data_IF_339669780892
#
_entry.id   IF_339669780892
#
_cell.length_a   1.000
_cell.length_b   1.000
_cell.length_c   1.000
_cell.angle_alpha   90.00
_cell.angle_beta   90.00
_cell.angle_gamma   90.00
#
_symmetry.space_group_name_H-M   'P 1'
#
loop_
_entity.id
_entity.type
_entity.pdbx_description
1 polymer ?
#
# COMPACT_ATOMS: atom_id res chain seq x y z
N UNK A 1 -8.71 3.83 35.50
CA UNK A 1 -7.34 3.13 34.54
C UNK A 1 -7.52 3.63 32.97
N UNK A 2 -7.40 4.37 32.71
CA UNK A 2 -7.26 4.59 30.65
C UNK A 2 -6.77 3.32 30.22
N UNK A 3 -7.41 2.42 29.46
CA UNK A 3 -6.58 1.25 29.01
C UNK A 3 -5.81 2.59 27.68
N UNK A 4 -4.81 2.12 27.45
CA UNK A 4 -3.89 3.05 26.81
C UNK A 4 -4.47 2.46 25.17
N UNK A 5 -5.11 3.13 24.15
CA UNK A 5 -5.89 2.94 22.67
C UNK A 5 -5.29 1.72 21.97
N UNK A 6 -6.11 0.58 22.27
CA UNK A 6 -5.45 -0.56 21.59
C UNK A 6 -5.77 -0.65 20.01
N UNK A 7 -6.20 0.88 19.80
CA UNK A 7 -6.27 0.57 18.35
C UNK A 7 -5.38 1.77 17.29
N UNK A 8 -4.80 2.36 18.22
CA UNK A 8 -3.99 3.57 17.35
C UNK A 8 -2.42 2.14 17.63
N UNK A 9 -2.34 1.51 18.26
CA UNK A 9 -1.51 0.34 18.55
C UNK A 9 -1.25 -0.62 17.77
N UNK A 10 -2.67 -0.92 16.90
CA UNK A 10 -2.49 -1.69 15.60
C UNK A 10 -2.34 -0.95 14.53
N UNK A 11 -2.81 0.22 14.90
CA UNK A 11 -2.19 1.41 13.39
C UNK A 11 -1.08 1.04 13.50
N UNK A 12 -0.17 1.31 14.43
CA UNK A 12 1.15 1.49 14.82
C UNK A 12 2.09 0.26 14.66
N UNK A 13 1.48 -0.74 14.58
CA UNK A 13 2.22 -2.17 14.58
C UNK A 13 2.11 -2.29 13.29
N UNK A 14 0.60 -2.29 12.51
CA UNK A 14 0.90 -1.94 10.87
C UNK A 14 2.12 -0.92 10.25
N UNK A 15 2.17 0.29 10.51
CA UNK A 15 3.30 0.73 9.72
C UNK A 15 4.33 0.29 10.55
N UNK A 16 4.91 0.21 11.61
CA UNK A 16 5.98 -0.50 12.39
C UNK A 16 6.55 -1.92 11.18
N UNK A 17 5.86 -2.50 10.58
CA UNK A 17 5.58 -3.48 9.84
C UNK A 17 5.98 -2.89 8.35
N UNK A 18 5.60 -2.24 7.98
CA UNK A 18 5.67 -1.48 6.66
C UNK A 18 7.47 -1.19 6.70
N UNK A 19 7.63 -0.18 7.69
CA UNK A 19 8.89 0.11 8.01
C UNK A 19 9.85 -1.05 7.85
N UNK A 20 9.24 -1.76 8.35
CA UNK A 20 10.46 -3.25 8.47
C UNK A 20 11.03 -3.77 6.89
N UNK A 21 9.88 -3.98 6.33
CA UNK A 21 9.51 -3.82 5.06
C UNK A 21 10.63 -3.56 4.17
N UNK A 22 10.16 -2.09 4.01
CA UNK A 22 10.88 -1.31 3.29
C UNK A 22 12.53 -1.34 3.82
N UNK A 23 12.86 -0.82 4.78
CA UNK A 23 14.47 -1.60 5.69
C UNK A 23 14.91 -2.50 4.84
N UNK A 24 14.21 -3.90 4.74
CA UNK A 24 14.81 -5.22 4.12
C UNK A 24 14.87 -4.83 2.73
N UNK A 25 14.18 -4.03 2.03
CA UNK A 25 14.65 -3.58 0.41
C UNK A 25 15.71 -2.84 0.58
N UNK A 26 15.49 -1.81 0.96
CA UNK A 26 16.85 -1.14 1.10
C UNK A 26 18.30 -1.88 1.59
N UNK A 27 18.30 -3.10 2.16
CA UNK A 27 19.48 -3.91 2.71
C UNK A 27 19.96 -4.36 1.60
N UNK A 28 19.21 -4.48 0.48
CA UNK A 28 19.37 -4.82 -0.97
C UNK A 28 20.86 -3.95 -1.51
N UNK A 29 20.44 -2.59 -1.12
CA UNK A 29 21.61 -2.04 -1.90
C UNK A 29 22.70 -2.54 -1.27
N UNK A 30 23.36 -2.87 -0.52
CA UNK A 30 24.52 -3.61 -0.14
C UNK A 30 25.20 -4.85 -0.97
N UNK A 31 24.29 -5.56 -1.74
CA UNK A 31 24.45 -6.51 -2.05
C UNK A 31 24.72 -6.17 -3.11
N UNK A 32 23.94 -5.32 -4.17
CA UNK A 32 24.22 -4.61 -4.88
C UNK A 32 25.63 -4.03 -5.06
N UNK A 33 26.01 -3.07 -3.93
CA UNK A 33 27.20 -2.39 -4.30
C UNK A 33 28.26 -3.60 -4.05
N UNK A 34 27.99 -4.75 -3.15
CA UNK A 34 29.28 -5.83 -3.84
C UNK A 34 29.03 -6.38 -4.70
N UNK A 35 27.72 -6.50 -5.68
CA UNK A 35 28.06 -7.08 -7.16
C UNK A 35 28.82 -6.07 -8.04
N UNK A 36 28.33 -4.65 -7.80
CA UNK A 36 29.56 -3.85 -8.80
C UNK A 36 30.80 -3.69 -8.09
N UNK A 37 31.03 -3.85 -6.92
CA UNK A 37 32.94 -3.85 -7.03
C UNK A 37 33.71 -5.09 -7.84
N UNK A 38 32.53 -6.18 -8.37
CA UNK A 38 33.24 -7.31 -8.96
C UNK A 38 32.41 -7.03 -10.42
N UNK A 39 31.81 -5.57 -10.75
CA UNK A 39 31.51 -5.50 -12.52
C UNK A 39 30.56 -6.27 -12.70
N UNK A 40 29.96 -7.15 -11.91
CA UNK A 40 28.42 -7.95 -12.31
C UNK A 40 26.99 -6.60 -12.62
N UNK A 41 27.51 -5.78 -13.63
CA UNK A 41 26.36 -4.72 -13.74
C UNK A 41 24.48 -5.59 -14.09
N UNK A 42 24.90 -6.56 -14.73
CA UNK A 42 23.55 -7.41 -15.00
C UNK A 42 23.33 -7.97 -13.54
N UNK A 43 23.96 -8.34 -12.89
CA UNK A 43 23.15 -8.79 -11.74
C UNK A 43 23.16 -7.59 -10.55
N UNK A 44 23.32 -6.32 -10.79
CA UNK A 44 23.03 -5.26 -10.11
C UNK A 44 22.01 -5.05 -10.23
N UNK A 45 21.62 -4.39 -11.44
CA UNK A 45 20.02 -4.43 -11.82
C UNK A 45 19.02 -5.16 -11.87
N UNK A 46 19.45 -6.36 -11.66
CA UNK A 46 18.40 -7.88 -11.10
C UNK A 46 18.03 -7.64 -10.11
N UNK A 47 19.36 -7.13 -9.03
CA UNK A 47 18.66 -6.25 -7.47
C UNK A 47 17.80 -5.67 -7.67
N UNK A 48 17.93 -4.38 -7.91
CA UNK A 48 17.17 -3.32 -8.43
C UNK A 48 15.70 -3.53 -8.84
N UNK A 49 15.93 -4.70 -9.98
CA UNK A 49 14.04 -5.14 -10.45
C UNK A 49 13.86 -5.52 -8.95
N UNK A 50 14.58 -6.62 -8.36
CA UNK A 50 13.36 -7.21 -7.25
C UNK A 50 13.35 -6.25 -6.22
N UNK A 51 14.01 -5.54 -5.58
CA UNK A 51 13.70 -4.39 -4.87
C UNK A 51 12.32 -3.34 -5.54
N UNK A 52 12.27 -3.40 -6.48
CA UNK A 52 11.04 -2.69 -7.22
C UNK A 52 9.94 -3.40 -6.29
N UNK A 53 9.85 -4.82 -7.00
CA UNK A 53 8.78 -5.69 -6.57
C UNK A 53 8.89 -6.10 -5.22
N UNK A 54 9.55 -6.10 -4.12
CA UNK A 54 9.24 -6.24 -2.91
C UNK A 54 8.70 -5.10 -2.34
N UNK A 55 9.31 -3.75 -2.66
CA UNK A 55 8.50 -2.25 -2.60
C UNK A 55 7.19 -2.26 -2.59
N UNK A 56 6.74 -2.67 -3.96
CA UNK A 56 5.59 -2.32 -4.17
C UNK A 56 4.23 -3.65 -3.24
N UNK A 57 5.21 -4.78 -3.33
CA UNK A 57 4.84 -5.90 -2.29
C UNK A 57 4.05 -5.49 -0.80
N UNK A 58 5.06 -4.47 -0.62
CA UNK A 58 5.27 -4.00 1.02
C UNK A 58 3.99 -3.09 0.86
N UNK A 59 3.81 -1.98 -0.06
CA UNK A 59 2.92 -1.24 0.10
C UNK A 59 1.57 -1.81 -0.58
N UNK A 60 1.61 -2.84 -1.36
CA UNK A 60 -0.20 -3.48 -1.36
C UNK A 60 -0.40 -4.07 0.04
N UNK A 61 0.43 -5.28 0.68
CA UNK A 61 0.34 -5.68 1.94
C UNK A 61 -0.02 -4.89 3.21
N UNK A 62 0.31 -3.29 3.10
CA UNK A 62 -0.06 -2.36 3.90
C UNK A 62 -1.38 -1.61 3.78
N UNK A 63 -1.22 -1.56 2.30
CA UNK A 63 -3.12 -1.49 2.08
C UNK A 63 -3.85 -2.26 2.86
N UNK A 64 -3.71 -3.63 2.42
CA UNK A 64 -4.51 -4.83 2.54
C UNK A 64 -5.04 -4.48 4.23
N UNK A 65 -4.08 -4.47 4.98
CA UNK A 65 -3.96 -4.50 6.07
C UNK A 65 -4.60 -2.90 6.55
N UNK A 66 -4.57 -2.06 6.28
CA UNK A 66 -5.53 -0.17 6.33
C UNK A 66 -6.69 -1.03 5.88
N UNK A 67 -7.41 -1.55 4.93
CA UNK A 67 -8.54 -2.06 4.93
C UNK A 67 -9.17 -2.67 5.60
N UNK A 68 -8.22 -3.87 6.10
CA UNK A 68 -9.23 -5.27 7.32
C UNK A 68 -8.97 -3.89 8.69
N UNK A 69 -7.96 -2.94 8.91
CA UNK A 69 -8.50 -2.34 10.28
C UNK A 69 -9.52 -1.32 10.19
N UNK A 70 -9.65 -0.67 9.07
CA UNK A 70 -10.85 0.12 9.17
C UNK A 70 -12.12 -0.35 9.31
N UNK A 71 -12.57 -1.69 8.11
CA UNK A 71 -13.69 -1.63 8.05
C UNK A 71 -13.82 -2.58 10.10
N UNK A 72 -12.94 -2.85 10.82
CA UNK A 72 -13.21 -3.52 11.90
C UNK A 72 -13.77 -2.39 13.03
N UNK A 73 -12.53 -1.08 12.68
CA UNK A 73 -13.25 -0.02 13.64
C UNK A 73 -14.63 0.29 13.24
N UNK A 74 -14.91 0.32 12.09
CA UNK A 74 -16.55 0.61 11.83
C UNK A 74 -17.38 0.06 12.32
N UNK A 75 -16.95 -1.30 12.02
CA UNK A 75 -17.96 -2.65 12.93
C UNK A 75 -18.22 -2.46 14.26
N UNK A 76 -17.24 -2.12 15.29
CA UNK A 76 -17.08 -1.47 16.36
C UNK A 76 -17.60 -0.23 16.70
N UNK A 77 -17.61 0.43 15.73
CA UNK A 77 -18.76 1.78 15.91
C UNK A 77 -17.43 2.77 16.47
N UNK A 78 -16.02 2.92 16.38
CA UNK A 78 -14.96 3.97 16.56
C UNK A 78 -14.66 4.88 15.26
N UNK A 79 -14.84 4.62 14.47
CA UNK A 79 -15.08 4.67 13.04
C UNK A 79 -16.21 4.69 11.88
N UNK A 80 -16.57 6.31 11.74
CA UNK A 80 -18.51 6.25 10.79
C UNK A 80 -18.17 5.05 9.97
N UNK A 81 -18.94 4.50 9.79
CA UNK A 81 -19.68 3.89 8.92
C UNK A 81 -20.15 4.89 7.18
N UNK A 82 -19.00 4.09 6.47
CA UNK A 82 -18.62 4.61 4.71
C UNK A 82 -19.82 3.68 4.41
N UNK A 83 -20.13 4.53 3.17
CA UNK A 83 -20.93 4.11 2.03
C UNK A 83 -20.07 2.38 2.03
N UNK A 84 -18.81 2.53 1.61
CA UNK A 84 -18.16 1.44 0.78
C UNK A 84 -18.18 0.04 1.90
N UNK A 85 -18.35 0.07 3.60
CA UNK A 85 -18.98 -0.58 4.44
C UNK A 85 -20.42 -0.91 4.76
N UNK A 86 -21.03 0.03 4.25
CA UNK A 86 -22.30 -0.27 4.41
C UNK A 86 -22.67 -1.00 2.85
N UNK A 87 -21.90 -0.79 1.96
CA UNK A 87 -22.32 -1.82 0.50
C UNK A 87 -21.40 -3.35 0.65
N UNK A 88 -20.66 -3.26 1.95
CA UNK A 88 -19.96 -4.69 2.15
C UNK A 88 -21.21 -5.81 2.34
N UNK A 89 -20.81 -6.80 0.76
CA UNK A 89 -21.87 -8.31 0.70
C UNK A 89 -21.15 -9.04 1.67
N UNK A 90 -22.34 -9.35 2.56
CA UNK A 90 -22.47 -10.72 4.17
C UNK A 90 -22.68 -12.11 3.00
N UNK A 91 -22.18 -13.03 2.96
CA UNK A 91 -22.63 -14.43 2.45
C UNK A 91 -23.77 -14.92 3.87
N UNK A 92 -24.53 -15.53 2.91
CA UNK A 92 -26.23 -16.13 3.96
C UNK A 92 -25.61 -16.63 4.99
N UNK A 93 -25.13 -17.75 4.44
CA UNK A 93 -24.34 -18.63 5.88
C UNK A 93 -23.88 -18.08 6.99
N UNK A 94 -23.32 -16.88 6.91
CA UNK A 94 -22.34 -16.17 8.11
C UNK A 94 -23.36 -15.35 8.60
N UNK A 95 -24.48 -14.63 7.89
CA UNK A 95 -25.45 -14.22 8.53
C UNK A 95 -26.15 -14.80 9.84
N UNK A 96 -26.47 -16.23 9.02
CA UNK A 96 -27.07 -17.54 9.83
C UNK A 96 -26.55 -18.13 11.20
N UNK A 97 -25.16 -18.13 10.91
CA UNK A 97 -24.07 -18.36 12.12
C UNK A 97 -24.08 -17.22 12.98
N UNK A 98 -23.87 -15.74 12.69
CA UNK A 98 -24.21 -14.41 13.60
C UNK A 98 -25.22 -14.51 14.46
N UNK A 99 -26.55 -15.02 13.64
CA UNK A 99 -28.25 -15.17 14.50
C UNK A 99 -28.40 -15.84 15.31
N UNK A 100 -27.64 -17.37 15.07
CA UNK A 100 -27.83 -19.19 15.56
C UNK A 100 -26.70 -18.84 17.18
N UNK A 101 -25.43 -17.99 17.04
CA UNK A 101 -24.51 -17.68 17.94
C UNK A 101 -24.13 -16.24 17.83
N UNK A 102 -25.15 -15.42 18.88
CA UNK A 102 -24.91 -14.13 18.59
C UNK A 102 -23.70 -13.59 19.64
N UNK A 103 -23.01 -14.58 20.49
CA UNK A 103 -21.88 -14.45 21.34
C UNK A 103 -20.47 -14.40 20.80
N UNK A 104 -20.82 -15.42 19.30
CA UNK A 104 -19.69 -15.75 18.33
C UNK A 104 -19.07 -14.45 17.58
N UNK A 105 -18.22 -13.44 17.91
CA UNK A 105 -18.33 -12.16 16.78
C UNK A 105 -16.90 -12.50 15.54
N UNK A 106 -16.41 -13.79 15.87
CA UNK A 106 -15.03 -14.22 14.88
C UNK A 106 -15.90 -14.25 13.09
N UNK A 107 -16.91 -14.23 13.12
CA UNK A 107 -17.60 -14.22 12.03
C UNK A 107 -17.02 -12.92 10.91
N UNK A 108 -17.65 -11.65 11.75
CA UNK A 108 -17.19 -10.41 10.57
C UNK A 108 -15.78 -10.40 10.37
N UNK A 109 -14.40 -10.79 10.56
CA UNK A 109 -13.00 -10.60 10.39
C UNK A 109 -12.83 -11.65 9.45
N UNK A 110 -13.70 -13.11 9.75
CA UNK A 110 -13.10 -13.80 8.41
C UNK A 110 -14.44 -13.10 6.92
N UNK A 111 -15.48 -12.50 7.19
CA UNK A 111 -15.92 -11.77 5.82
C UNK A 111 -15.18 -10.54 5.23
N UNK A 112 -14.67 -9.66 6.49
CA UNK A 112 -13.90 -8.58 6.14
C UNK A 112 -12.53 -9.18 5.27
N UNK A 113 -11.79 -10.18 6.39
CA UNK A 113 -10.71 -10.57 4.95
C UNK A 113 -11.04 -11.05 4.39
N UNK A 114 -11.79 -11.77 4.09
CA UNK A 114 -12.08 -12.57 2.51
C UNK A 114 -12.33 -11.73 1.52
N UNK A 115 -13.20 -10.55 2.05
CA UNK A 115 -13.32 -9.28 0.69
C UNK A 115 -11.88 -8.78 0.57
N UNK A 116 -11.24 -8.41 1.52
CA UNK A 116 -9.98 -8.45 0.61
C UNK A 116 -8.89 -9.04 0.28
N UNK A 117 -9.12 -10.16 0.25
CA UNK A 117 -8.15 -11.36 0.08
C UNK A 117 -7.90 -11.33 -0.97
N UNK A 118 -8.71 -11.16 -2.10
CA UNK A 118 -8.37 -10.97 -3.58
C UNK A 118 -8.43 -9.84 -4.14
N UNK A 119 -8.35 -8.34 -3.75
CA UNK A 119 -8.13 -7.10 -4.29
C UNK A 119 -6.47 -7.02 -4.10
N UNK A 120 -6.48 -6.44 -5.07
CA UNK A 120 -4.73 -5.90 -4.97
C UNK A 120 -4.63 -4.50 -5.22
N UNK A 121 -4.06 -3.20 -4.12
CA UNK A 121 -4.13 -2.34 -4.28
C UNK A 121 -2.30 -1.39 -4.35
N UNK A 122 -1.92 -1.93 -5.98
CA UNK A 122 -1.23 -1.24 -6.25
C UNK A 122 -1.18 -0.17 -7.49
N UNK A 123 -1.81 -0.15 -8.12
CA UNK A 123 -2.28 1.00 -8.98
C UNK A 123 -3.18 2.22 -8.24
N UNK A 124 -2.65 3.48 -8.26
CA UNK A 124 -3.00 4.46 -7.81
C UNK A 124 -4.55 4.84 -8.25
N UNK A 125 -5.23 4.10 -8.80
CA UNK A 125 -6.85 3.84 -8.95
C UNK A 125 -7.28 2.97 -7.59
N UNK A 126 -6.78 2.10 -8.14
CA UNK A 126 -7.17 1.06 -6.65
C UNK A 126 -6.79 1.67 -5.58
N UNK A 127 -5.71 2.05 -5.05
CA UNK A 127 -5.49 2.55 -3.97
C UNK A 127 -6.29 4.25 -3.47
N UNK A 128 -6.82 4.60 -4.42
CA UNK A 128 -7.75 5.77 -4.62
C UNK A 128 -8.86 5.32 -4.22
N UNK A 129 -9.67 4.35 -5.06
CA UNK A 129 -10.49 3.69 -4.51
C UNK A 129 -11.39 3.14 -3.14
N UNK A 130 -9.94 2.79 -2.90
CA UNK A 130 -9.59 1.81 -1.07
C UNK A 130 -9.69 3.03 -0.08
N UNK A 131 -8.86 4.10 -0.12
CA UNK A 131 -9.25 4.99 0.51
C UNK A 131 -10.34 5.70 0.40
N UNK A 132 -11.38 6.09 -0.57
CA UNK A 132 -12.42 6.39 -0.70
C UNK A 132 -13.32 5.81 0.30
N UNK A 133 -13.10 4.24 -0.11
CA UNK A 133 -13.85 3.60 0.57
C UNK A 133 -13.89 3.12 2.23
N UNK A 134 -12.75 3.16 2.34
CA UNK A 134 -12.52 2.75 4.21
C UNK A 134 -12.60 4.22 5.00
N UNK A 135 -12.10 5.57 4.34
CA UNK A 135 -11.68 7.05 5.00
C UNK A 135 -12.41 7.96 4.61
N UNK A 136 -12.65 8.08 2.93
CA UNK A 136 -13.85 9.30 3.00
C UNK A 136 -12.75 9.35 0.89
N UNK A 137 -13.99 10.37 0.30
CA UNK A 137 -13.67 10.74 -1.00
C UNK A 137 -12.51 11.71 -1.38
N UNK A 138 -12.58 12.91 -0.52
CA UNK A 138 -11.45 13.72 -0.04
C UNK A 138 -9.86 13.13 0.54
N UNK A 139 -9.79 12.15 0.98
CA UNK A 139 -8.70 11.31 2.16
C UNK A 139 -7.28 11.03 0.97
N UNK A 140 -7.41 10.78 -0.64
CA UNK A 140 -6.64 10.81 -1.11
C UNK A 140 -5.89 12.24 -1.57
N UNK A 141 -6.58 13.17 -1.46
CA UNK A 141 -6.65 14.59 -2.12
C UNK A 141 -5.78 14.96 -0.48
N UNK A 142 -6.08 15.56 0.46
CA UNK A 142 -5.52 15.17 1.51
C UNK A 142 -3.54 15.33 1.73
N UNK A 143 -3.74 13.42 1.26
CA UNK A 143 -2.28 13.09 1.49
C UNK A 143 -1.56 13.62 0.18
N UNK A 144 -2.27 13.86 -0.83
CA UNK A 144 -1.74 14.35 -2.20
C UNK A 144 -1.04 15.39 -1.56
N UNK A 145 -1.91 16.59 -1.05
CA UNK A 145 -1.64 17.98 -0.67
C UNK A 145 -0.45 17.88 0.11
N UNK A 146 -0.66 17.44 1.47
CA UNK A 146 1.14 16.96 2.52
C UNK A 146 2.36 16.93 1.68
N UNK A 147 2.18 15.62 0.75
CA UNK A 147 3.38 15.39 -0.01
C UNK A 147 3.99 16.03 -0.76
N UNK A 148 2.99 16.58 -1.59
CA UNK A 148 3.18 17.49 -3.27
C UNK A 148 2.88 18.70 -3.37
N UNK A 149 2.15 19.35 -2.25
CA UNK A 149 1.77 20.88 -2.36
C UNK A 149 2.84 22.08 -2.68
N UNK A 150 2.82 22.78 -4.17
CA UNK A 150 3.74 23.63 -3.90
C UNK A 150 3.30 24.65 -4.69
N UNK A 151 3.31 25.69 -4.22
CA UNK A 151 2.28 27.01 -4.81
C UNK A 151 2.49 27.54 -5.69
N UNK A 152 3.69 27.22 -6.65
CA UNK A 152 4.30 27.77 -7.75
C UNK A 152 4.08 26.68 -9.11
N UNK A 153 3.70 25.30 -8.53
CA UNK A 153 3.25 24.76 -10.18
C UNK A 153 2.16 24.31 -10.24
N UNK A 154 1.65 24.21 -11.49
CA UNK A 154 0.82 24.33 -12.19
C UNK A 154 -0.17 23.23 -12.26
N UNK A 155 0.50 21.94 -11.84
CA UNK A 155 0.39 20.41 -11.52
C UNK A 155 -0.62 20.40 -10.53
N UNK A 156 -1.75 20.02 -10.04
CA UNK A 156 -2.36 19.81 -9.35
C UNK A 156 -1.65 18.94 -8.06
N UNK A 157 -1.50 18.20 -6.57
CA UNK A 157 -0.85 17.56 -5.97
C UNK A 157 -1.45 15.90 -6.36
N UNK A 158 -3.04 16.20 -6.35
CA UNK A 158 -3.37 15.02 -6.61
C UNK A 158 -2.89 14.11 -8.15
N UNK A 159 -2.80 14.80 -9.15
CA UNK A 159 -2.62 14.51 -10.40
C UNK A 159 -1.01 14.09 -10.25
N UNK A 160 0.30 14.47 -9.46
CA UNK A 160 1.42 13.92 -9.53
C UNK A 160 1.42 12.89 -8.26
N UNK A 161 1.17 12.87 -6.87
CA UNK A 161 0.77 11.48 -6.25
C UNK A 161 0.12 10.09 -7.26
N UNK A 162 -0.98 10.46 -8.35
CA UNK A 162 -1.33 9.61 -9.16
C UNK A 162 -0.44 9.14 -9.77
N UNK A 163 0.06 10.31 -10.54
CA UNK A 163 1.66 9.50 -11.43
C UNK A 163 2.22 8.87 -10.78
N UNK A 164 2.71 9.47 -10.25
CA UNK A 164 4.10 8.67 -8.98
C UNK A 164 3.43 7.19 -9.11
N UNK A 165 2.18 6.90 -8.31
CA UNK A 165 1.79 5.35 -8.08
C UNK A 165 1.75 4.78 -9.36
N UNK A 166 1.42 5.85 -10.47
CA UNK A 166 1.15 4.62 -11.90
C UNK A 166 2.69 4.57 -11.93
N UNK A 167 3.41 5.30 -12.39
CA UNK A 167 4.66 5.06 -12.57
C UNK A 167 5.09 3.82 -12.31
N UNK A 168 5.08 3.69 -10.57
CA UNK A 168 5.69 2.48 -10.02
C UNK A 168 4.70 1.49 -10.24
N UNK A 169 3.90 1.20 -10.23
CA UNK A 169 2.76 0.10 -11.08
C UNK A 169 2.87 -0.31 -11.92
N UNK A 170 3.01 0.62 -13.46
CA UNK A 170 3.86 0.28 -14.10
C UNK A 170 4.99 -0.35 -14.67
N UNK A 171 6.01 0.04 -13.67
CA UNK A 171 7.79 -0.44 -13.98
C UNK A 171 7.61 -1.40 -13.08
N UNK A 172 6.83 -1.69 -12.05
CA UNK A 172 6.24 -3.50 -10.95
C UNK A 172 6.17 -4.03 -11.73
N UNK A 173 4.91 -3.86 -13.07
CA UNK A 173 4.47 -4.66 -14.04
C UNK A 173 5.22 -5.06 -15.19
N UNK A 174 5.69 -4.00 -15.54
CA UNK A 174 7.19 -4.80 -16.77
C UNK A 174 7.98 -5.61 -16.11
N UNK A 175 8.69 -5.57 -14.33
CA UNK A 175 9.62 -6.62 -14.17
C UNK A 175 8.96 -7.63 -13.63
N UNK A 176 7.26 -7.69 -13.52
CA UNK A 176 6.66 -8.96 -13.06
C UNK A 176 6.41 -10.21 -13.65
N UNK A 177 6.33 -9.12 -15.04
CA UNK A 177 4.55 -9.71 -15.71
C UNK A 177 5.23 -9.66 -16.83
N UNK A 178 5.98 -8.88 -17.72
CA UNK A 178 6.84 -8.49 -19.10
C UNK A 178 7.84 -8.93 -19.21
N UNK A 179 8.42 -9.72 -18.22
CA UNK A 179 10.16 -10.16 -17.72
C UNK A 179 11.23 -8.67 -18.00
N UNK A 180 10.82 -7.96 -17.78
CA UNK A 180 11.15 -6.29 -17.90
C UNK A 180 11.98 -6.01 -19.79
N UNK A 181 10.95 -6.69 -20.91
CA UNK A 181 11.30 -6.78 -22.06
C UNK A 181 10.79 -5.10 -22.69
N UNK A 182 11.40 -4.55 -23.31
CA UNK A 182 10.22 -3.95 -24.47
C UNK A 182 9.97 -4.93 -25.67
N UNK A 183 8.95 -4.75 -25.87
CA UNK A 183 7.56 -5.76 -26.71
C UNK A 183 8.46 -5.47 -27.96
N UNK A 184 9.01 -4.68 -28.86
CA UNK A 184 9.16 -4.21 -30.47
C UNK A 184 11.12 -4.48 -30.45
N UNK A 185 11.65 -4.24 -29.19
CA UNK A 185 13.50 -4.46 -29.33
C UNK A 185 13.97 -6.02 -28.59
N UNK A 186 13.13 -5.94 -27.74
CA UNK A 186 13.17 -7.66 -26.81
C UNK A 186 14.43 -6.83 -25.39
N UNK A 187 14.72 -6.20 -26.17
CA UNK A 187 15.71 -5.66 -25.00
C UNK A 187 15.06 -5.24 -23.31
N UNK A 188 15.98 -5.58 -22.38
CA UNK A 188 15.38 -5.11 -20.86
C UNK A 188 15.53 -3.56 -20.87
N UNK A 189 14.29 -2.95 -20.33
CA UNK A 189 14.62 -1.61 -19.54
C UNK A 189 15.46 -1.66 -19.00
N UNK A 190 16.13 -0.50 -18.89
CA UNK A 190 17.26 0.13 -18.31
C UNK A 190 16.89 0.57 -16.24
N UNK A 191 17.76 0.20 -15.01
CA UNK A 191 17.33 0.51 -14.19
C UNK A 191 18.90 0.64 -13.64
N UNK A 192 18.47 1.77 -12.93
CA UNK A 192 19.68 2.33 -11.73
C UNK A 192 19.50 2.76 -10.45
N UNK A 193 20.57 2.74 -9.98
CA UNK A 193 19.62 2.91 -8.13
C UNK A 193 19.26 4.17 -7.64
N UNK A 194 19.40 5.51 -8.66
CA UNK A 194 18.20 6.46 -7.98
C UNK A 194 16.99 5.92 -8.64
N UNK A 195 16.24 5.24 -9.57
CA UNK A 195 15.26 4.70 -9.69
C UNK A 195 14.53 4.00 -8.76
N UNK A 196 15.53 3.11 -7.90
CA UNK A 196 15.04 2.48 -6.96
C UNK A 196 14.83 3.45 -5.65
N UNK A 197 15.29 4.28 -5.43
CA UNK A 197 15.72 5.30 -4.30
C UNK A 197 14.48 6.20 -4.71
N UNK A 198 13.90 6.69 -5.75
CA UNK A 198 12.74 7.49 -5.97
C UNK A 198 11.34 6.77 -5.46
N UNK A 199 11.42 5.57 -6.37
CA UNK A 199 10.38 4.66 -5.79
C UNK A 199 10.06 4.75 -4.39
N UNK A 200 11.01 4.23 -3.25
CA UNK A 200 11.45 3.94 -1.95
C UNK A 200 11.12 5.20 -1.55
N UNK A 201 11.08 6.58 -1.86
CA UNK A 201 10.84 7.97 -1.42
C UNK A 201 9.62 8.02 -1.11
N UNK A 202 9.16 7.87 -2.35
CA UNK A 202 7.69 7.94 -2.66
C UNK A 202 6.40 7.34 -2.11
N UNK A 203 6.91 5.86 -1.69
CA UNK A 203 6.17 4.72 -1.11
C UNK A 203 5.92 4.98 0.26
N UNK A 204 7.29 5.28 0.88
CA UNK A 204 7.46 6.10 2.14
C UNK A 204 6.62 7.27 3.10
N UNK A 205 6.97 8.14 1.81
CA UNK A 205 6.79 9.40 2.12
C UNK A 205 4.90 9.32 2.29
N UNK A 206 4.31 8.42 1.35
CA UNK A 206 2.85 8.41 1.07
C UNK A 206 2.76 7.19 2.53
N UNK A 207 2.96 6.53 2.83
CA UNK A 207 2.86 5.57 4.04
C UNK A 207 2.98 6.43 5.11
N UNK A 208 3.92 6.73 5.10
CA UNK A 208 4.22 7.83 6.63
C UNK A 208 3.09 9.01 6.76
N UNK A 209 2.52 9.75 5.37
CA UNK A 209 1.21 10.64 5.34
C UNK A 209 0.58 9.92 5.73
N UNK A 210 -0.13 8.35 5.58
CA UNK A 210 -1.60 7.92 5.76
C UNK A 210 -1.42 7.79 6.77
N UNK A 211 -0.48 7.03 7.62
CA UNK A 211 -0.34 6.84 9.00
C UNK A 211 -0.72 8.59 10.03
N UNK A 212 0.18 9.29 9.44
CA UNK A 212 -0.06 10.73 10.12
C UNK A 212 -1.45 10.85 10.19
N UNK A 213 -2.00 11.09 8.85
CA UNK A 213 -3.06 11.60 8.79
C UNK A 213 -4.45 10.82 9.69
N UNK A 214 -3.83 9.43 9.79
CA UNK A 214 -5.41 8.90 10.91
C UNK A 214 -4.44 8.93 11.54
N UNK A 215 -3.75 9.09 12.33
CA UNK A 215 -3.40 9.73 13.79
C UNK A 215 -3.66 10.16 14.23
N UNK A 216 -3.61 11.84 14.05
CA UNK A 216 -4.04 13.53 14.08
C UNK A 216 -5.69 13.38 14.39
#
# INVERSE_FOLDING_TARGET
>A
MLVPDMHVSKLDEMYEQFCKNVETVKEKFHIAEQLDNVHEEKAVKDIYRSQIVFLESALDYYMHCLGIYAMVQMYNNHWDKTRGYSDLKVPIDKVMDAVMHPENTGWIDAVIVSYHASKTYMSAKEIKGQLSLIVGKDFFDKIANEMFYDKESRVKPADKLARALTDLFERRNKIAHQADRNHQTGDLYDINRQDVENAIFVVETFVTTVHKLLTE
#
